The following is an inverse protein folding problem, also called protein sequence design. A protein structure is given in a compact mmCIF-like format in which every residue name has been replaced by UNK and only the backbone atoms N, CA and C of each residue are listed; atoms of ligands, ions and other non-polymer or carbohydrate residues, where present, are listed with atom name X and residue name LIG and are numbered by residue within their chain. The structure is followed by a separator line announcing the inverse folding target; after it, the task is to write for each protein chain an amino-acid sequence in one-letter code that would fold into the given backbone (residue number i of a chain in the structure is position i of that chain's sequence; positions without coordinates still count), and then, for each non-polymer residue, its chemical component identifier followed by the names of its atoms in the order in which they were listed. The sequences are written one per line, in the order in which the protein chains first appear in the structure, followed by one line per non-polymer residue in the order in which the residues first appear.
data_IF_534517121144
#
_entry.id   IF_534517121144
#
_cell.length_a   1.000
_cell.length_b   1.000
_cell.length_c   1.000
_cell.angle_alpha   90.00
_cell.angle_beta   90.00
_cell.angle_gamma   90.00
#
_symmetry.space_group_name_H-M   'P 1'
#
loop_
_entity.id
_entity.type
_entity.pdbx_description
1 polymer ?
#
# COMPACT_ATOMS: atom_id res chain seq x y z
N UNK A 1 29.10 -14.65 -7.44
CA UNK A 1 28.71 -15.15 -6.49
C UNK A 1 28.49 -13.89 -4.98
N UNK A 2 26.81 -13.58 -4.69
CA UNK A 2 26.39 -12.56 -3.94
C UNK A 2 27.20 -13.16 -2.41
N UNK A 3 27.96 -11.82 -1.70
CA UNK A 3 27.95 -11.28 -0.43
C UNK A 3 26.67 -11.32 0.67
N UNK A 4 26.78 -12.00 1.56
CA UNK A 4 25.20 -11.74 2.74
C UNK A 4 25.57 -10.18 2.99
N UNK A 5 23.92 -9.59 2.81
CA UNK A 5 23.67 -8.51 3.43
C UNK A 5 24.25 -8.31 5.22
N UNK A 6 25.13 -7.57 5.45
CA UNK A 6 24.91 -6.64 6.66
C UNK A 6 23.59 -6.58 7.44
N UNK A 7 23.64 -6.67 8.20
CA UNK A 7 22.02 -6.02 9.35
C UNK A 7 21.60 -4.78 8.91
N UNK A 8 22.74 -3.61 8.69
CA UNK A 8 21.71 -2.60 8.76
C UNK A 8 21.16 -2.17 6.91
N UNK A 9 22.20 -3.10 6.17
CA UNK A 9 21.72 -3.20 4.80
C UNK A 9 20.30 -3.71 4.45
N UNK A 10 20.13 -4.98 5.45
CA UNK A 10 19.13 -6.10 5.12
C UNK A 10 17.61 -4.78 5.88
N UNK A 11 17.83 -4.42 7.01
CA UNK A 11 16.84 -3.94 7.78
C UNK A 11 16.59 -2.42 6.88
N UNK A 12 17.56 -1.54 6.12
CA UNK A 12 17.20 -0.29 5.12
C UNK A 12 16.38 -1.03 3.96
N UNK A 13 16.90 -1.78 3.62
CA UNK A 13 15.91 -3.00 2.66
C UNK A 13 14.39 -2.69 2.84
N UNK A 14 14.21 -3.57 3.49
CA UNK A 14 12.65 -3.65 4.00
C UNK A 14 12.01 -2.85 4.42
N UNK A 15 13.04 -1.75 5.39
CA UNK A 15 11.93 -0.42 5.19
C UNK A 15 11.48 0.43 4.19
N UNK A 16 12.90 0.38 3.07
CA UNK A 16 12.17 0.59 1.49
C UNK A 16 11.27 0.26 1.07
N UNK A 17 11.00 -1.06 1.05
CA UNK A 17 9.84 -1.95 0.36
C UNK A 17 8.58 -1.62 1.12
N UNK A 18 8.50 -0.54 2.24
CA UNK A 18 7.41 -0.90 3.28
C UNK A 18 7.04 -1.61 3.96
N UNK A 19 7.60 -2.63 4.56
CA UNK A 19 7.74 -3.47 5.77
C UNK A 19 7.68 -3.11 7.22
N UNK A 20 6.34 -3.55 7.75
CA UNK A 20 6.11 -3.39 9.25
C UNK A 20 7.43 -4.02 9.70
N UNK A 21 8.44 -3.51 9.78
CA UNK A 21 9.49 -4.14 10.20
C UNK A 21 9.84 -4.38 11.91
N UNK A 22 9.81 -5.63 12.87
CA UNK A 22 10.29 -5.08 14.48
C UNK A 22 11.61 -6.14 14.42
N UNK A 23 12.51 -5.35 15.30
CA UNK A 23 14.01 -6.17 15.49
C UNK A 23 13.60 -6.81 16.88
N UNK A 24 13.64 -8.42 16.24
CA UNK A 24 13.81 -8.85 17.98
C UNK A 24 15.06 -9.44 18.36
N UNK A 25 15.14 -8.84 19.76
CA UNK A 25 16.36 -9.23 20.86
C UNK A 25 17.76 -8.89 19.88
N UNK A 26 18.46 -9.65 20.01
CA UNK A 26 20.35 -9.06 19.60
C UNK A 26 19.93 -9.90 17.93
N UNK A 27 18.93 -9.88 16.95
CA UNK A 27 19.20 -10.39 15.73
C UNK A 27 20.31 -9.91 14.98
N UNK A 28 20.71 -8.83 15.36
CA UNK A 28 21.81 -8.54 14.44
C UNK A 28 23.09 -9.43 14.66
N UNK A 29 22.96 -9.69 15.57
CA UNK A 29 24.44 -11.19 15.78
C UNK A 29 23.74 -12.19 16.28
N UNK A 30 22.72 -12.59 16.57
CA UNK A 30 22.18 -13.89 16.51
C UNK A 30 21.95 -14.63 15.19
N UNK A 31 23.35 -15.97 15.22
CA UNK A 31 23.10 -16.60 13.78
C UNK A 31 23.62 -17.85 13.97
N UNK A 32 24.09 -18.70 13.59
CA UNK A 32 24.61 -20.36 13.22
C UNK A 32 26.29 -20.18 12.78
N UNK A 33 26.50 -19.24 12.20
CA UNK A 33 27.58 -19.09 11.77
C UNK A 33 29.20 -20.06 12.13
N UNK A 34 29.08 -19.50 13.38
CA UNK A 34 30.12 -21.57 14.09
C UNK A 34 29.54 -22.53 13.66
N UNK A 35 28.73 -23.43 13.32
CA UNK A 35 28.18 -24.27 12.74
C UNK A 35 28.44 -24.76 11.14
N UNK A 36 28.80 -23.71 10.50
CA UNK A 36 29.07 -23.79 9.13
C UNK A 36 29.18 -22.61 8.28
N UNK A 37 29.63 -22.21 7.42
CA UNK A 37 29.73 -21.00 6.74
C UNK A 37 28.50 -20.58 5.97
N UNK A 38 28.33 -19.35 6.21
CA UNK A 38 27.47 -18.25 5.53
C UNK A 38 27.99 -17.72 4.50
N UNK A 39 27.04 -18.30 3.52
CA UNK A 39 27.32 -17.32 2.07
C UNK A 39 28.42 -18.30 1.29
N UNK A 40 28.80 -18.19 0.15
CA UNK A 40 27.86 -16.79 -0.69
C UNK A 40 26.28 -17.32 -1.33
N UNK A 41 25.09 -16.45 -0.80
CA UNK A 41 23.92 -16.39 -0.56
C UNK A 41 23.25 -16.48 -2.14
N UNK A 42 22.44 -17.06 -2.56
CA UNK A 42 22.00 -16.83 -4.05
C UNK A 42 20.91 -17.19 -3.93
N UNK A 43 19.54 -16.89 -2.90
CA UNK A 43 18.28 -16.68 -2.86
C UNK A 43 17.67 -16.74 -1.37
N UNK A 44 16.50 -16.37 -1.73
CA UNK A 44 15.35 -16.50 -0.19
C UNK A 44 14.37 -17.70 -0.59
N UNK A 45 13.88 -18.45 0.73
CA UNK A 45 13.16 -19.10 1.04
C UNK A 45 12.19 -18.76 1.88
N UNK A 46 11.23 -19.20 1.50
CA UNK A 46 9.57 -18.81 2.07
C UNK A 46 9.02 -20.51 2.68
N UNK A 47 8.90 -20.25 4.00
CA UNK A 47 8.40 -21.35 4.72
C UNK A 47 6.90 -21.24 5.04
N UNK A 48 6.22 -22.27 6.02
CA UNK A 48 5.42 -21.87 7.01
C UNK A 48 5.99 -22.37 8.15
N UNK A 49 5.19 -21.97 9.42
CA UNK A 49 5.51 -22.59 10.75
C UNK A 49 5.03 -23.91 11.09
N UNK A 50 3.65 -24.00 10.24
CA UNK A 50 3.01 -25.19 10.80
C UNK A 50 2.72 -25.35 12.71
N UNK A 51 2.41 -24.08 12.81
CA UNK A 51 2.14 -23.76 14.31
C UNK A 51 0.83 -23.07 14.37
N UNK A 52 0.13 -23.40 15.69
CA UNK A 52 -1.08 -23.05 15.84
C UNK A 52 -1.34 -21.49 16.61
N UNK A 53 -2.35 -20.64 16.73
CA UNK A 53 -2.33 -19.23 17.10
C UNK A 53 -1.73 -19.32 18.70
N UNK A 54 -1.92 -20.76 19.66
CA UNK A 54 -1.37 -20.31 20.70
C UNK A 54 0.12 -20.39 20.97
N UNK A 55 1.44 -20.57 19.98
CA UNK A 55 2.23 -20.62 20.02
C UNK A 55 2.80 -19.08 19.65
N UNK A 56 3.82 -18.88 20.55
CA UNK A 56 4.84 -17.56 20.00
C UNK A 56 5.62 -17.87 19.27
N UNK A 57 5.36 -17.69 17.79
CA UNK A 57 6.29 -18.07 16.78
C UNK A 57 7.67 -17.33 16.42
N UNK A 58 7.38 -16.03 17.11
CA UNK A 58 8.48 -15.51 16.88
C UNK A 58 9.75 -15.93 17.86
N UNK A 59 9.28 -16.07 19.53
CA UNK A 59 10.68 -16.56 19.99
C UNK A 59 10.70 -17.75 20.19
N UNK A 60 9.47 -18.70 19.13
CA UNK A 60 10.15 -20.26 18.63
C UNK A 60 11.03 -19.63 17.72
N UNK A 61 10.96 -19.20 16.54
CA UNK A 61 12.07 -18.89 15.59
C UNK A 61 13.40 -18.20 16.10
N UNK A 62 13.20 -17.54 16.76
CA UNK A 62 14.20 -16.76 17.73
C UNK A 62 15.47 -18.02 18.37
N UNK A 63 14.46 -18.53 19.39
CA UNK A 63 15.33 -19.31 20.24
C UNK A 63 15.27 -21.00 19.39
N UNK A 64 14.32 -21.79 18.84
CA UNK A 64 14.20 -22.46 18.11
C UNK A 64 13.99 -23.64 19.11
N UNK A 65 13.82 -25.20 19.19
CA UNK A 65 13.26 -25.76 20.30
C UNK A 65 14.44 -26.60 20.25
N UNK A 66 14.46 -27.79 21.59
CA UNK A 66 15.04 -29.05 22.13
C UNK A 66 16.22 -29.53 20.83
N UNK A 67 15.50 -30.23 19.47
CA UNK A 67 15.85 -30.92 18.67
C UNK A 67 16.39 -30.50 17.68
N UNK A 68 16.36 -29.01 17.71
CA UNK A 68 16.68 -27.59 16.78
C UNK A 68 16.44 -26.35 17.10
N UNK A 69 18.31 -26.33 17.76
CA UNK A 69 18.99 -25.12 18.41
C UNK A 69 17.92 -23.42 17.24
N UNK A 70 17.95 -22.90 18.06
CA UNK A 70 17.61 -21.21 16.93
C UNK A 70 19.10 -20.89 16.40
N UNK A 71 19.21 -19.64 15.56
CA UNK A 71 17.52 -19.12 15.05
C UNK A 71 17.16 -20.25 13.85
N UNK A 72 15.66 -20.38 13.31
CA UNK A 72 15.27 -21.02 12.44
C UNK A 72 14.43 -20.28 11.43
N UNK A 73 15.27 -19.34 11.16
CA UNK A 73 15.22 -17.99 9.69
C UNK A 73 15.87 -16.62 10.14
N UNK A 74 16.19 -16.09 8.64
CA UNK A 74 16.42 -14.78 9.01
C UNK A 74 14.91 -14.28 9.64
N UNK A 75 14.05 -14.56 9.39
CA UNK A 75 12.93 -13.57 10.13
C UNK A 75 11.49 -14.91 10.10
N UNK A 76 10.73 -14.05 10.82
CA UNK A 76 9.24 -14.45 10.79
C UNK A 76 8.29 -13.18 10.47
N UNK A 77 7.59 -13.95 9.72
CA UNK A 77 6.00 -13.30 9.47
C UNK A 77 4.79 -13.39 9.92
N UNK A 78 4.42 -12.87 10.96
CA UNK A 78 2.92 -13.06 11.47
C UNK A 78 1.72 -12.52 10.24
N UNK A 79 0.40 -13.06 11.09
CA UNK A 79 -0.40 -13.19 10.35
C UNK A 79 -1.36 -11.82 10.09
N UNK A 80 -0.45 -10.66 11.23
CA UNK A 80 -1.02 -9.49 10.88
C UNK A 80 -0.08 -8.71 9.93
N UNK A 81 0.93 -9.23 9.63
CA UNK A 81 1.73 -8.63 8.19
C UNK A 81 3.30 -8.21 8.22
N UNK A 82 3.31 -8.12 9.54
CA UNK A 82 5.02 -7.92 10.42
C UNK A 82 5.73 -8.74 9.95
N UNK A 83 7.00 -8.30 10.00
CA UNK A 83 8.37 -8.34 9.67
C UNK A 83 9.54 -8.50 10.73
N UNK A 84 9.02 -9.82 11.50
CA UNK A 84 10.20 -9.99 12.54
C UNK A 84 11.21 -10.40 12.60
N UNK A 85 12.40 -9.61 12.23
CA UNK A 85 14.02 -9.76 12.29
C UNK A 85 14.61 -10.80 13.34
N UNK A 86 14.85 -12.08 12.99
CA UNK A 86 15.20 -12.74 14.41
C UNK A 86 17.05 -12.90 14.14
N UNK A 87 17.46 -13.23 12.92
CA UNK A 87 18.67 -13.88 12.58
C UNK A 87 19.76 -12.72 11.59
N UNK A 88 20.54 -12.26 11.27
CA UNK A 88 21.60 -11.85 10.43
C UNK A 88 22.45 -12.95 10.31
N UNK A 89 22.59 -13.66 9.20
CA UNK A 89 23.72 -14.86 8.93
C UNK A 89 23.17 -15.98 9.17
N UNK A 90 23.74 -17.34 9.04
CA UNK A 90 23.28 -18.60 8.78
C UNK A 90 22.22 -18.98 9.84
N UNK A 91 21.05 -19.75 9.57
CA UNK A 91 20.04 -19.95 10.07
C UNK A 91 19.38 -21.18 9.84
N UNK A 92 19.51 -22.37 10.94
CA UNK A 92 18.28 -23.59 11.02
C UNK A 92 16.89 -23.67 10.25
N UNK A 93 17.05 -23.12 8.49
CA UNK A 93 15.72 -23.31 7.91
C UNK A 93 15.49 -24.27 6.96
N UNK A 94 16.56 -24.34 6.29
CA UNK A 94 16.78 -24.92 4.78
C UNK A 94 17.16 -26.36 4.83
N UNK A 95 17.72 -26.60 5.56
CA UNK A 95 18.71 -27.93 5.63
C UNK A 95 18.88 -28.28 4.48
N UNK A 96 19.61 -29.57 4.30
CA UNK A 96 20.27 -30.16 3.11
C UNK A 96 18.98 -30.23 1.70
N UNK A 97 19.29 -30.41 0.66
CA UNK A 97 18.44 -30.37 -0.36
C UNK A 97 18.84 -30.53 -1.68
N UNK A 98 18.38 -29.85 -2.87
CA UNK A 98 18.74 -30.53 -4.11
C UNK A 98 19.93 -29.70 -4.88
N UNK A 99 20.95 -30.35 -5.05
CA UNK A 99 22.16 -29.60 -5.72
C UNK A 99 21.11 -28.74 -7.33
N UNK A 100 20.82 -29.69 -8.48
CA UNK A 100 19.86 -29.01 -9.69
C UNK A 100 19.02 -27.73 -9.23
N UNK A 101 18.23 -28.12 -8.06
CA UNK A 101 17.66 -26.71 -7.82
C UNK A 101 18.11 -25.59 -7.30
N UNK A 102 19.02 -25.89 -6.67
CA UNK A 102 20.41 -25.02 -6.31
C UNK A 102 20.98 -24.16 -8.05
N UNK A 103 21.64 -24.77 -8.80
CA UNK A 103 22.06 -24.50 -9.74
C UNK A 103 20.95 -23.81 -10.67
N UNK A 104 19.49 -24.16 -10.73
CA UNK A 104 19.18 -23.44 -11.10
C UNK A 104 18.48 -22.15 -10.50
N UNK A 105 18.49 -21.69 -9.57
CA UNK A 105 18.39 -20.77 -8.39
C UNK A 105 19.35 -19.67 -8.88
N UNK A 106 20.82 -20.27 -8.80
CA UNK A 106 22.12 -19.52 -9.05
C UNK A 106 22.21 -18.89 -10.79
N UNK A 107 21.78 -19.36 -11.37
CA UNK A 107 21.66 -18.94 -13.02
C UNK A 107 20.13 -18.62 -13.48
N UNK A 108 18.71 -18.60 -12.67
CA UNK A 108 17.95 -18.08 -12.63
C UNK A 108 17.50 -18.53 -13.65
N UNK A 109 17.37 -20.22 -13.78
CA UNK A 109 17.69 -20.67 -15.38
C UNK A 109 16.31 -21.35 -15.45
N UNK A 110 15.31 -21.55 -14.69
CA UNK A 110 14.04 -22.30 -14.28
C UNK A 110 13.05 -21.61 -14.99
N UNK A 111 11.89 -22.22 -15.49
CA UNK A 111 10.56 -21.54 -15.91
C UNK A 111 9.60 -20.89 -14.66
N UNK A 112 8.26 -21.91 -14.66
CA UNK A 112 7.49 -21.54 -13.40
C UNK A 112 7.85 -22.01 -12.47
N UNK A 113 8.67 -23.25 -12.15
CA UNK A 113 8.84 -23.83 -11.10
C UNK A 113 10.41 -24.36 -11.44
N UNK A 114 11.48 -24.45 -10.67
CA UNK A 114 12.78 -25.11 -10.65
C UNK A 114 12.32 -26.66 -11.18
N UNK A 115 13.76 -27.21 -11.42
CA UNK A 115 13.55 -28.92 -11.15
C UNK A 115 13.06 -29.68 -9.68
N UNK A 116 12.45 -30.38 -10.63
CA UNK A 116 11.56 -31.26 -9.24
C UNK A 116 13.16 -31.51 -7.96
N UNK A 117 12.84 -31.85 -6.97
CA UNK A 117 14.08 -32.22 -6.02
C UNK A 117 13.34 -33.55 -5.60
N UNK A 118 14.51 -34.21 -5.51
CA UNK A 118 15.08 -35.83 -5.41
C UNK A 118 15.66 -35.61 -3.85
N UNK A 119 16.26 -34.91 -3.20
CA UNK A 119 17.45 -35.04 -2.47
C UNK A 119 16.44 -34.11 -1.06
N UNK A 120 17.18 -34.72 -0.13
CA UNK A 120 16.70 -33.92 1.32
C UNK A 120 18.13 -34.03 1.70
N UNK A 121 17.48 -33.84 3.79
CA UNK A 121 18.82 -34.00 4.94
C UNK A 121 19.19 -35.35 4.67
N UNK A 122 20.24 -35.64 4.55
CA UNK A 122 21.25 -36.48 4.71
C UNK A 122 20.69 -37.43 3.57
N UNK A 123 20.78 -37.42 2.39
CA UNK A 123 20.86 -37.72 1.62
C UNK A 123 22.21 -37.90 0.92
N UNK A 124 22.94 -38.60 0.01
CA UNK A 124 24.22 -38.39 -0.57
C UNK A 124 24.41 -37.65 -1.48
N UNK A 125 23.60 -36.68 -1.98
CA UNK A 125 23.64 -35.65 -3.00
C UNK A 125 23.20 -34.42 -2.19
N UNK A 126 22.81 -34.35 -1.10
CA UNK A 126 21.90 -33.02 -0.44
C UNK A 126 23.37 -32.26 -0.25
N UNK A 127 22.80 -30.81 -0.83
CA UNK A 127 23.81 -29.55 0.00
C UNK A 127 23.10 -28.88 1.06
N UNK A 128 24.30 -28.13 1.71
CA UNK A 128 23.22 -27.26 2.66
C UNK A 128 22.63 -26.49 2.70
N UNK A 129 21.51 -26.07 2.23
CA UNK A 129 20.48 -24.68 1.82
C UNK A 129 20.79 -23.32 2.96
N UNK A 130 21.04 -23.98 4.43
CA UNK A 130 21.25 -22.98 5.20
C UNK A 130 22.57 -22.05 4.96
N UNK A 131 23.64 -22.52 4.66
CA UNK A 131 24.31 -21.44 3.89
C UNK A 131 23.94 -20.17 2.94
N UNK A 132 23.11 -21.12 2.31
CA UNK A 132 23.14 -20.37 0.74
C UNK A 132 21.72 -19.50 0.71
N UNK A 133 20.89 -19.60 1.39
CA UNK A 133 19.33 -19.05 1.23
C UNK A 133 19.19 -17.95 2.28
N UNK A 134 18.55 -16.57 2.21
CA UNK A 134 17.54 -16.36 3.29
C UNK A 134 16.06 -16.78 3.77
N UNK A 135 16.05 -16.96 4.86
CA UNK A 135 14.72 -17.68 5.09
C UNK A 135 13.31 -16.77 5.50
N UNK A 136 12.36 -17.00 5.12
CA UNK A 136 11.18 -16.13 5.88
C UNK A 136 10.44 -17.67 6.23
N UNK A 137 10.19 -17.72 8.07
CA UNK A 137 9.48 -18.30 8.37
C UNK A 137 8.06 -17.68 8.79
N UNK A 138 7.20 -17.96 8.10
CA UNK A 138 6.00 -17.61 8.16
C UNK A 138 4.29 -18.30 8.67
N UNK A 139 3.67 -17.15 9.65
CA UNK A 139 2.52 -18.14 10.80
C UNK A 139 1.60 -18.41 9.98
N UNK A 140 1.75 -19.72 10.00
CA UNK A 140 0.51 -20.51 9.22
C UNK A 140 0.90 -22.08 9.62
N UNK A 141 -0.77 -22.87 9.98
CA UNK A 141 -1.23 -23.95 10.54
C UNK A 141 -0.06 -25.25 9.40
N UNK A 142 -0.31 -24.82 8.15
CA UNK A 142 0.43 -25.81 7.08
C UNK A 142 -0.52 -26.92 6.84
N UNK A 143 -1.67 -26.43 6.84
CA UNK A 143 -3.08 -28.17 6.64
C UNK A 143 -3.40 -27.68 5.72
N UNK A 144 -3.07 -26.13 4.95
CA UNK A 144 -3.96 -26.25 3.40
C UNK A 144 -5.06 -24.98 3.33
N UNK A 145 -5.96 -25.05 4.71
CA UNK A 145 -6.90 -24.07 4.44
C UNK A 145 -6.87 -23.11 5.66
N UNK A 146 -5.74 -23.17 6.84
CA UNK A 146 -5.33 -21.86 7.43
C UNK A 146 -4.98 -20.87 5.81
N UNK A 147 -5.92 -19.86 6.35
CA UNK A 147 -5.76 -18.61 5.07
C UNK A 147 -4.38 -17.76 5.32
N UNK A 148 -4.26 -17.38 4.36
CA UNK A 148 -2.66 -16.43 3.88
C UNK A 148 -3.61 -15.11 4.12
N UNK A 149 -3.92 -14.32 5.04
CA UNK A 149 -4.27 -12.86 5.19
C UNK A 149 -3.42 -12.04 4.31
N UNK A 150 -4.53 -11.32 3.32
CA UNK A 150 -3.84 -10.49 2.42
C UNK A 150 -2.18 -9.57 2.75
N UNK A 151 -2.72 -9.26 3.98
CA UNK A 151 -1.58 -8.32 4.15
C UNK A 151 -0.40 -9.00 4.89
N UNK A 152 -0.54 -10.53 5.00
CA UNK A 152 0.79 -11.41 5.52
C UNK A 152 0.96 -11.69 3.99
N UNK A 153 0.46 -12.15 3.44
CA UNK A 153 1.23 -12.09 1.89
C UNK A 153 1.76 -11.21 0.87
N UNK A 154 1.13 -10.08 0.83
CA UNK A 154 1.47 -9.12 0.75
C UNK A 154 3.27 -8.33 1.67
N UNK A 155 3.32 -9.06 2.79
CA UNK A 155 4.39 -8.90 3.23
C UNK A 155 5.74 -9.69 2.73
N UNK A 156 5.14 -10.85 2.21
CA UNK A 156 6.04 -11.76 1.95
C UNK A 156 6.36 -11.47 0.56
N UNK A 157 5.68 -11.26 -0.22
CA UNK A 157 6.18 -10.67 -1.44
C UNK A 157 6.93 -9.22 -0.97
N UNK A 158 6.58 -8.19 -0.42
CA UNK A 158 7.67 -7.14 -0.35
C UNK A 158 8.65 -7.41 0.58
N UNK A 159 8.93 -8.12 1.48
CA UNK A 159 10.30 -8.17 2.41
C UNK A 159 11.11 -9.41 1.29
N UNK A 160 10.73 -10.30 0.22
CA UNK A 160 11.63 -10.97 -0.65
C UNK A 160 11.41 -9.66 -1.58
N UNK A 161 11.10 -9.12 -1.94
CA UNK A 161 11.74 -8.11 -2.86
C UNK A 161 12.38 -7.39 -2.16
N UNK A 162 12.66 -6.94 -1.10
CA UNK A 162 13.45 -6.07 -0.65
C UNK A 162 15.40 -6.61 -0.48
N UNK A 163 14.96 -8.00 -0.31
CA UNK A 163 16.13 -9.04 -0.38
C UNK A 163 16.71 -8.96 -2.09
N UNK A 164 15.86 -9.36 -2.55
CA UNK A 164 15.91 -9.80 -4.65
C UNK A 164 16.48 -7.85 -4.45
N UNK A 165 16.56 -7.42 -4.50
CA UNK A 165 16.59 -5.53 -4.92
C UNK A 165 17.96 -5.44 -4.59
N UNK A 166 18.39 -5.57 -3.36
CA UNK A 166 19.49 -5.74 -2.92
C UNK A 166 20.82 -6.22 -3.41
N UNK A 167 20.53 -7.54 -3.63
CA UNK A 167 21.24 -8.11 -4.47
C UNK A 167 21.19 -8.48 -6.20
N UNK A 168 20.31 -7.73 -6.57
CA UNK A 168 20.06 -7.63 -8.59
C UNK A 168 19.33 -9.07 -8.51
N UNK A 169 18.47 -9.45 -7.59
CA UNK A 169 17.94 -10.78 -8.26
C UNK A 169 17.01 -10.69 -8.93
N UNK A 170 16.09 -11.61 -9.84
CA UNK A 170 14.93 -11.47 -10.09
C UNK A 170 13.81 -12.47 -9.67
N UNK A 171 12.76 -12.26 -9.45
CA UNK A 171 11.84 -13.16 -8.74
C UNK A 171 12.15 -14.89 -8.66
N UNK A 172 13.04 -15.53 -9.48
CA UNK A 172 13.40 -16.84 -9.91
C UNK A 172 14.53 -17.13 -8.82
N UNK A 173 15.16 -15.72 -7.91
CA UNK A 173 15.92 -16.01 -6.26
C UNK A 173 15.22 -16.91 -5.34
N UNK A 174 13.92 -16.70 -5.74
CA UNK A 174 12.66 -16.97 -4.79
C UNK A 174 12.41 -18.14 -5.05
N UNK A 175 12.27 -19.52 -4.03
CA UNK A 175 11.64 -20.51 -3.83
C UNK A 175 10.70 -21.14 -2.47
N UNK A 176 10.28 -21.69 -2.66
CA UNK A 176 9.52 -22.56 -1.46
C UNK A 176 10.53 -23.53 -0.80
N UNK A 177 10.39 -23.91 0.78
CA UNK A 177 11.69 -25.15 1.17
C UNK A 177 10.55 -26.31 0.11
N UNK A 178 8.84 -26.59 -0.37
CA UNK A 178 8.72 -27.69 -1.39
C UNK A 178 9.31 -27.61 -2.57
N UNK A 179 10.19 -26.81 -2.58
CA UNK A 179 10.76 -26.20 -4.00
C UNK A 179 12.29 -26.73 -3.91
N UNK A 180 13.01 -27.24 -2.83
CA UNK A 180 14.31 -27.28 -2.31
C UNK A 180 14.09 -28.72 -1.49
N UNK A 181 13.57 -29.47 -1.47
CA UNK A 181 13.49 -30.55 -0.70
C UNK A 181 12.27 -31.11 -1.01
N UNK A 182 12.61 -32.80 -0.62
CA UNK A 182 11.57 -34.10 -1.19
C UNK A 182 10.80 -33.93 -0.09
N UNK A 183 10.82 -33.92 1.26
CA UNK A 183 10.37 -33.77 2.53
C UNK A 183 9.72 -32.87 2.92
N UNK A 184 9.53 -31.86 2.28
CA UNK A 184 9.44 -30.60 3.16
C UNK A 184 7.71 -30.17 2.39
N UNK A 185 6.65 -30.08 2.47
CA UNK A 185 5.37 -29.66 2.03
C UNK A 185 5.48 -27.72 1.98
N UNK A 186 6.15 -27.74 2.43
CA UNK A 186 5.77 -26.01 2.77
C UNK A 186 6.61 -25.33 1.64
N UNK A 187 6.06 -23.41 1.66
CA UNK A 187 4.73 -23.30 2.24
C UNK A 187 3.47 -24.04 1.33
N UNK A 188 2.26 -24.00 2.22
CA UNK A 188 1.22 -24.68 1.60
C UNK A 188 0.20 -23.72 1.51
N UNK A 189 -0.96 -23.42 0.91
CA UNK A 189 -1.93 -22.30 0.32
C UNK A 189 -1.78 -22.00 -0.46
N UNK A 190 -0.46 -21.67 -1.18
CA UNK A 190 -0.78 -20.65 -2.53
C UNK A 190 0.84 -21.06 -3.20
N UNK A 191 0.21 -21.08 -4.23
CA UNK A 191 1.10 -21.62 -5.63
C UNK A 191 2.56 -20.85 -5.67
N UNK A 192 3.50 -20.84 -5.98
CA UNK A 192 4.80 -20.46 -5.73
C UNK A 192 5.18 -19.97 -6.94
N UNK A 193 4.46 -20.45 -8.25
CA UNK A 193 4.37 -19.84 -9.52
C UNK A 193 3.85 -17.69 -9.67
N UNK A 194 2.75 -18.36 -8.93
CA UNK A 194 1.76 -17.20 -8.18
C UNK A 194 2.84 -16.05 -7.06
N UNK A 195 3.23 -16.68 -6.54
CA UNK A 195 4.22 -15.71 -5.88
C UNK A 195 5.29 -15.18 -6.14
N UNK A 196 5.61 -15.94 -7.64
CA UNK A 196 6.93 -15.50 -8.36
C UNK A 196 6.40 -14.39 -9.07
N UNK A 197 5.25 -14.33 -9.52
CA UNK A 197 4.07 -13.30 -10.75
C UNK A 197 4.28 -11.67 -9.77
N UNK A 198 3.49 -12.06 -8.59
CA UNK A 198 3.60 -10.73 -7.84
C UNK A 198 4.95 -10.37 -7.28
N UNK A 199 6.15 -11.07 -7.15
CA UNK A 199 7.14 -10.44 -6.96
C UNK A 199 7.92 -9.98 -7.94
N UNK A 200 7.53 -10.44 -9.03
CA UNK A 200 8.09 -9.74 -10.62
C UNK A 200 7.47 -8.35 -10.36
N UNK A 201 5.96 -8.71 -10.48
CA UNK A 201 5.60 -6.65 -10.59
C UNK A 201 5.61 -6.22 -9.17
N UNK A 202 6.27 -6.52 -8.14
CA UNK A 202 6.71 -5.89 -7.57
C UNK A 202 8.57 -5.53 -7.28
N UNK A 203 8.95 -6.33 -7.90
CA UNK A 203 10.24 -5.58 -8.33
C UNK A 203 10.53 -4.75 -9.93
N UNK A 204 9.55 -4.73 -10.69
CA UNK A 204 9.25 -3.92 -11.52
C UNK A 204 8.75 -2.37 -11.18
N UNK A 205 8.43 -1.88 -10.18
CA UNK A 205 7.95 -1.12 -9.25
C UNK A 205 9.38 -0.85 -8.17
N UNK A 206 9.29 1.15 -8.84
CA UNK A 206 10.56 0.96 -7.28
C UNK A 206 10.12 1.11 -6.12
N UNK A 207 11.04 0.35 -4.95
CA UNK A 207 10.78 -0.14 -3.89
C UNK A 207 9.63 0.58 -3.08
N UNK A 208 8.70 -0.13 -2.31
CA UNK A 208 7.36 0.70 -1.99
C UNK A 208 6.23 1.36 -2.79
N UNK A 209 6.32 0.99 -3.85
CA UNK A 209 5.05 1.02 -4.36
C UNK A 209 3.94 0.27 -5.09
N UNK A 210 4.39 -1.07 -4.74
CA UNK A 210 3.61 -2.30 -5.34
C UNK A 210 2.92 -2.15 -4.22
N UNK A 211 1.69 -2.21 -4.40
CA UNK A 211 0.23 -2.53 -3.18
C UNK A 211 0.72 -1.80 -2.10
N UNK A 212 0.90 -0.52 -2.68
CA UNK A 212 0.95 0.69 -1.75
C UNK A 212 -0.33 1.25 -1.14
N UNK A 213 -0.63 1.76 0.51
CA UNK A 213 -1.81 1.71 0.42
C UNK A 213 -2.62 2.52 -0.73
N UNK A 214 -4.15 2.38 -0.79
CA UNK A 214 -5.00 2.93 -1.65
C UNK A 214 -5.23 4.64 -0.59
N UNK A 215 -4.45 5.35 -1.08
CA UNK A 215 -4.92 6.92 -0.27
C UNK A 215 -6.36 7.07 -0.09
N UNK A 216 -6.76 6.87 1.47
CA UNK A 216 -8.08 7.00 2.08
C UNK A 216 -8.20 8.32 1.36
N UNK A 217 -9.48 8.38 1.01
CA UNK A 217 -9.59 10.26 0.81
C UNK A 217 -9.62 11.28 1.46
N UNK A 218 -9.07 12.15 1.50
CA UNK A 218 -9.35 13.18 2.75
C UNK A 218 -10.74 14.08 2.71
N UNK A 219 -11.40 14.37 3.85
CA UNK A 219 -13.02 14.80 4.08
C UNK A 219 -13.05 16.47 3.84
N UNK A 220 -13.40 16.76 3.28
CA UNK A 220 -13.43 18.45 3.38
C UNK A 220 -15.35 18.56 3.35
N UNK A 221 -15.10 19.64 4.57
CA UNK A 221 -16.33 20.03 4.86
C UNK A 221 -16.74 21.48 5.43
N UNK A 222 -17.19 22.33 4.21
CA UNK A 222 -17.10 23.61 4.26
C UNK A 222 -18.30 24.19 3.97
N UNK A 223 -18.56 25.86 4.49
CA UNK A 223 -19.66 26.22 4.38
C UNK A 223 -19.52 27.58 4.62
N UNK A 224 -20.88 28.50 4.50
CA UNK A 224 -21.00 30.22 4.93
C UNK A 224 -21.25 30.15 6.18
N UNK A 225 -20.43 31.11 7.20
CA UNK A 225 -21.11 31.40 7.94
C UNK A 225 -22.16 32.11 8.58
N UNK A 226 -22.72 33.13 7.00
CA UNK A 226 -23.29 33.71 7.05
C UNK A 226 -24.40 34.11 5.87
N UNK A 227 -25.49 34.18 5.57
CA UNK A 227 -25.74 34.44 4.70
C UNK A 227 -25.62 35.70 4.01
N UNK A 228 -25.78 35.80 2.15
CA UNK A 228 -25.22 36.49 1.58
C UNK A 228 -26.02 36.91 0.75
N UNK A 229 -26.06 38.50 0.13
CA UNK A 229 -26.63 38.92 -1.58
C UNK A 229 -25.95 38.19 -2.87
N UNK A 230 -26.52 37.73 -3.77
CA UNK A 230 -26.27 37.63 -4.95
C UNK A 230 -26.96 38.37 -6.10
N UNK A 231 -25.72 39.64 -6.67
CA UNK A 231 -26.56 40.30 -7.29
C UNK A 231 -27.05 39.84 -9.11
N UNK A 232 -27.45 40.45 -9.80
CA UNK A 232 -28.46 39.87 -10.61
C UNK A 232 -26.94 40.03 -12.34
N UNK A 233 -27.03 38.83 -12.63
CA UNK A 233 -26.52 38.96 -14.11
C UNK A 233 -24.67 38.76 -13.96
N UNK A 234 -24.09 38.44 -12.96
CA UNK A 234 -23.11 37.97 -12.96
C UNK A 234 -22.41 36.53 -12.06
N UNK A 235 -21.35 36.23 -12.41
CA UNK A 235 -21.07 34.71 -11.60
C UNK A 235 -19.89 35.05 -10.71
N UNK A 236 -20.21 34.91 -9.54
CA UNK A 236 -19.71 35.00 -8.26
C UNK A 236 -19.27 33.63 -7.86
N UNK A 237 -18.16 33.64 -7.11
CA UNK A 237 -17.26 32.61 -5.96
C UNK A 237 -17.96 32.83 -4.76
N UNK A 238 -18.56 31.32 -4.08
CA UNK A 238 -19.07 31.22 -3.49
C UNK A 238 -17.54 30.95 -2.29
N UNK A 239 -17.43 31.95 -1.20
CA UNK A 239 -16.88 32.10 -0.27
C UNK A 239 -16.83 31.18 0.75
N UNK A 240 -16.31 30.34 1.27
CA UNK A 240 -16.15 29.60 2.39
C UNK A 240 -16.24 29.98 3.55
N UNK A 241 -16.96 30.92 4.44
CA UNK A 241 -16.23 31.07 5.53
C UNK A 241 -16.54 30.31 7.24
N UNK A 242 -17.29 29.31 6.79
CA UNK A 242 -17.01 28.48 7.70
C UNK A 242 -16.21 26.91 7.44
N UNK A 243 -15.52 26.45 8.32
CA UNK A 243 -14.68 25.41 7.93
C UNK A 243 -14.82 24.80 9.45
N UNK A 244 -15.19 23.06 8.76
CA UNK A 244 -15.73 22.50 9.38
C UNK A 244 -14.31 21.31 9.87
N UNK A 245 -14.34 20.89 8.52
CA UNK A 245 -12.94 20.03 8.23
C UNK A 245 -12.51 20.04 6.58
N UNK A 246 -11.13 20.28 6.71
CA UNK A 246 -10.26 20.16 5.33
C UNK A 246 -9.15 19.27 5.95
N UNK A 247 -9.09 17.85 5.26
CA UNK A 247 -8.42 17.02 5.42
C UNK A 247 -7.15 17.40 4.70
N UNK A 248 -7.47 17.99 3.21
CA UNK A 248 -6.65 18.36 1.96
C UNK A 248 -5.69 20.06 2.91
N UNK A 249 -6.16 20.70 3.52
CA UNK A 249 -5.51 21.77 3.99
C UNK A 249 -5.49 22.83 2.36
N UNK A 250 -6.39 22.75 1.71
CA UNK A 250 -6.56 23.32 0.51
C UNK A 250 -7.13 24.65 0.54
N UNK A 251 -8.01 25.11 1.81
CA UNK A 251 -8.90 26.04 1.58
C UNK A 251 -8.19 27.22 2.74
N UNK A 252 -8.27 28.29 1.95
CA UNK A 252 -8.00 29.25 2.84
C UNK A 252 -8.82 30.12 4.23
N UNK A 253 -8.88 30.82 5.04
CA UNK A 253 -9.94 31.02 5.81
C UNK A 253 -10.31 32.50 4.55
N UNK A 254 -11.79 31.99 4.76
CA UNK A 254 -12.81 33.26 4.11
C UNK A 254 -12.25 32.95 2.40
N UNK A 255 -12.13 31.74 1.73
CA UNK A 255 -11.77 31.55 0.40
C UNK A 255 -12.74 30.70 -0.22
N UNK A 256 -12.68 30.75 -1.28
CA UNK A 256 -13.56 30.32 -2.52
C UNK A 256 -13.04 29.07 -3.31
N UNK A 257 -11.69 28.90 -3.01
CA UNK A 257 -11.11 27.85 -3.55
C UNK A 257 -11.04 26.44 -2.20
N UNK A 258 -11.69 25.01 -2.67
CA UNK A 258 -11.70 24.17 -1.89
C UNK A 258 -10.85 23.07 -2.23
N UNK A 259 -10.29 23.21 -3.65
CA UNK A 259 -9.48 21.79 -3.78
C UNK A 259 -8.25 22.81 -4.23
N UNK A 260 -7.07 22.10 -4.49
CA UNK A 260 -6.12 22.74 -5.17
C UNK A 260 -5.21 21.17 -5.30
N UNK A 261 -4.46 21.26 -6.31
CA UNK A 261 -3.19 20.99 -6.97
C UNK A 261 -4.13 19.38 -7.38
N UNK A 262 -2.65 18.36 -7.93
CA UNK A 262 -3.46 17.39 -8.74
C UNK A 262 -4.10 16.46 -7.73
N UNK A 263 -5.43 16.64 -8.27
CA UNK A 263 -6.48 15.64 -7.07
C UNK A 263 -7.71 15.17 -8.03
N UNK A 264 -8.75 14.23 -7.57
CA UNK A 264 -9.60 14.11 -7.76
C UNK A 264 -10.83 13.83 -6.78
N UNK A 265 -12.30 14.03 -6.95
CA UNK A 265 -13.12 14.25 -5.62
C UNK A 265 -14.65 14.03 -6.03
N UNK A 266 -15.40 13.53 -5.26
CA UNK A 266 -16.51 13.61 -5.29
C UNK A 266 -17.76 14.07 -3.88
N UNK A 267 -18.68 14.60 -4.24
CA UNK A 267 -19.08 15.14 -3.17
C UNK A 267 -20.44 15.74 -3.44
N UNK A 268 -20.65 16.55 -3.20
CA UNK A 268 -21.98 17.64 -3.36
C UNK A 268 -21.95 18.86 -2.27
N UNK A 269 -22.49 20.24 -3.26
CA UNK A 269 -22.66 21.06 -2.85
C UNK A 269 -24.26 21.34 -2.32
N UNK A 270 -24.94 21.43 -0.91
CA UNK A 270 -26.32 21.97 -1.02
C UNK A 270 -26.37 23.43 -0.70
N UNK A 271 -27.01 24.11 -1.59
CA UNK A 271 -27.46 25.10 -1.29
C UNK A 271 -29.09 25.51 -0.98
N UNK A 272 -29.22 26.75 0.11
CA UNK A 272 -30.81 27.08 -0.02
C UNK A 272 -30.88 28.67 -0.10
N UNK A 273 -31.50 29.39 -1.30
CA UNK A 273 -31.54 30.70 -1.88
C UNK A 273 -33.35 31.07 -1.48
N UNK A 274 -33.45 32.00 -0.83
CA UNK A 274 -34.70 33.00 -0.58
C UNK A 274 -34.12 33.93 -1.62
N UNK A 275 -35.31 34.47 -1.78
CA UNK A 275 -36.02 35.57 -3.07
C UNK A 275 -35.81 35.32 -4.42
N UNK A 276 -35.45 33.74 -5.07
CA UNK A 276 -36.05 33.25 -6.21
C UNK A 276 -36.91 33.22 -6.82
N UNK A 277 -37.65 34.05 -7.65
CA UNK A 277 -39.45 33.82 -7.87
C UNK A 277 -39.39 32.67 -8.63
N UNK A 278 -40.56 31.89 -8.64
CA UNK A 278 -41.23 30.48 -9.70
C UNK A 278 -40.70 30.77 -10.68
N UNK A 279 -40.00 29.77 -11.61
CA UNK A 279 -39.58 30.04 -13.17
C UNK A 279 -38.05 31.05 -13.00
N UNK A 280 -37.82 31.40 -12.34
CA UNK A 280 -36.02 32.11 -12.43
C UNK A 280 -35.53 30.96 -11.72
N UNK A 281 -34.15 31.16 -12.00
CA UNK A 281 -32.89 30.36 -12.23
C UNK A 281 -32.03 31.24 -11.35
N UNK A 282 -31.07 30.35 -10.42
CA UNK A 282 -30.03 30.19 -9.84
C UNK A 282 -29.21 29.01 -10.53
N UNK A 283 -27.89 29.60 -11.05
CA UNK A 283 -27.13 28.85 -11.98
C UNK A 283 -25.92 28.76 -11.41
N UNK A 284 -25.22 27.40 -10.92
CA UNK A 284 -24.29 27.42 -10.06
C UNK A 284 -23.50 26.28 -11.75
N UNK A 285 -21.69 26.46 -11.52
CA UNK A 285 -20.99 25.54 -11.98
C UNK A 285 -19.38 25.62 -11.18
N UNK A 286 -18.69 24.43 -11.34
CA UNK A 286 -16.93 24.45 -10.88
C UNK A 286 -16.30 25.15 -11.62
N UNK A 287 -15.24 25.34 -11.57
CA UNK A 287 -14.84 26.45 -12.46
C UNK A 287 -12.94 26.51 -11.61
N UNK A 288 -12.22 26.11 -12.70
CA UNK A 288 -10.49 25.94 -12.41
C UNK A 288 -9.90 27.03 -12.55
N UNK A 289 -9.15 27.26 -11.62
CA UNK A 289 -8.17 28.19 -12.13
C UNK A 289 -7.00 27.95 -11.72
N UNK A 290 -6.06 28.76 -12.35
CA UNK A 290 -4.57 28.89 -11.99
C UNK A 290 -4.26 30.25 -11.37
N UNK A 291 -3.77 30.52 -9.81
CA UNK A 291 -4.11 31.33 -9.21
C UNK A 291 -5.17 31.83 -9.08
N UNK A 292 -5.63 33.37 -10.06
CA UNK A 292 -6.46 34.18 -9.81
C UNK A 292 -7.47 34.08 -11.60
N UNK A 293 -6.55 33.12 -12.47
CA UNK A 293 -7.27 33.03 -13.74
C UNK A 293 -7.53 31.84 -13.87
N UNK A 294 -8.98 32.41 -14.39
CA UNK A 294 -9.99 30.95 -15.09
C UNK A 294 -9.07 30.34 -16.16
N UNK A 295 -9.54 28.89 -15.72
CA UNK A 295 -8.46 28.24 -16.90
C UNK A 295 -9.70 27.60 -17.37
N UNK A 296 -11.00 26.72 -17.16
CA UNK A 296 -11.85 26.48 -17.75
C UNK A 296 -13.52 26.16 -16.67
N UNK A 297 -14.27 26.61 -17.93
CA UNK A 297 -15.55 26.43 -16.70
C UNK A 297 -15.74 24.62 -16.95
N UNK A 298 -16.65 24.39 -15.77
CA UNK A 298 -17.48 23.32 -15.84
C UNK A 298 -18.93 22.90 -16.60
N UNK A 299 -19.67 22.31 -16.34
CA UNK A 299 -21.22 21.98 -16.92
C UNK A 299 -22.04 23.32 -16.08
N UNK A 300 -22.86 23.59 -16.33
CA UNK A 300 -23.57 24.48 -15.61
C UNK A 300 -25.25 23.62 -14.74
N UNK A 301 -25.12 23.98 -13.23
CA UNK A 301 -26.27 23.00 -12.54
C UNK A 301 -27.74 24.19 -12.25
N UNK A 302 -28.52 23.77 -12.36
CA UNK A 302 -29.52 24.74 -12.72
C UNK A 302 -30.57 24.63 -11.63
N UNK A 303 -30.81 26.00 -10.35
CA UNK A 303 -32.03 25.76 -9.60
C UNK A 303 -33.36 26.64 -10.12
N UNK A 304 -34.06 26.02 -9.96
CA UNK A 304 -35.13 26.67 -10.06
C UNK A 304 -36.10 27.11 -9.12
N UNK A 305 -36.81 28.78 -8.82
CA UNK A 305 -37.75 28.66 -8.12
C UNK A 305 -38.61 28.39 -7.65
N UNK A 306 -39.36 28.39 -6.14
CA UNK A 306 -39.89 28.01 -5.81
C UNK A 306 -40.85 28.86 -5.25
N UNK A 307 -42.46 28.92 -4.66
CA UNK A 307 -43.23 29.70 -3.99
C UNK A 307 -42.81 30.01 -2.77
N UNK A 308 -41.69 29.62 -2.22
CA UNK A 308 -40.80 30.18 -1.07
C UNK A 308 -39.14 29.78 -1.40
N UNK A 309 -38.67 29.61 -0.20
CA UNK A 309 -37.02 29.28 -0.32
C UNK A 309 -36.78 28.08 -1.40
N UNK A 310 -35.72 28.72 -1.89
CA UNK A 310 -35.58 27.29 -3.41
C UNK A 310 -34.33 26.62 -2.52
N UNK A 311 -34.33 25.11 -2.58
CA UNK A 311 -33.24 24.18 -2.61
C UNK A 311 -32.58 23.08 -3.43
N UNK A 312 -31.14 23.20 -3.32
CA UNK A 312 -31.01 22.57 -4.22
C UNK A 312 -29.48 21.68 -3.92
N UNK A 313 -29.19 20.45 -4.50
CA UNK A 313 -28.38 19.83 -4.17
C UNK A 313 -27.31 19.60 -5.77
N UNK A 314 -25.93 20.06 -5.91
CA UNK A 314 -25.34 20.31 -6.55
C UNK A 314 -24.33 18.95 -6.74
N UNK A 315 -24.03 17.99 -7.52
CA UNK A 315 -22.70 16.75 -7.27
C UNK A 315 -21.78 17.36 -7.72
N UNK A 316 -20.45 17.14 -6.95
CA UNK A 316 -19.44 17.70 -7.06
C UNK A 316 -18.27 16.68 -7.92
N UNK A 317 -18.16 16.37 -9.18
CA UNK A 317 -17.19 14.98 -9.35
C UNK A 317 -16.43 15.98 -10.62
N UNK A 318 -15.23 15.40 -10.16
CA UNK A 318 -14.14 16.18 -10.99
C UNK A 318 -12.76 15.61 -11.12
N UNK A 319 -12.02 15.80 -11.44
CA UNK A 319 -10.37 15.59 -11.59
C UNK A 319 -9.71 17.03 -12.07
N UNK A 320 -8.61 17.48 -11.24
CA UNK A 320 -7.77 18.53 -11.73
C UNK A 320 -6.30 17.99 -11.50
N UNK A 321 -5.70 19.47 -12.19
CA UNK A 321 -4.42 18.71 -12.65
C UNK A 321 -3.61 19.83 -11.78
N UNK A 322 -2.37 19.28 -11.91
CA UNK A 322 -1.43 20.36 -10.84
C UNK A 322 -1.09 21.85 -10.97
N UNK A 323 -1.22 22.29 -9.99
CA UNK A 323 -1.20 24.36 -10.35
C UNK A 323 -2.59 24.83 -10.39
N UNK A 324 -3.83 23.68 -10.30
CA UNK A 324 -4.95 24.07 -10.10
C UNK A 324 -5.59 24.18 -8.98
N UNK A 325 -6.69 24.90 -9.08
CA UNK A 325 -7.70 24.93 -7.85
C UNK A 325 -9.13 25.18 -8.75
N UNK A 326 -9.93 24.86 -7.58
CA UNK A 326 -11.38 24.60 -7.79
C UNK A 326 -12.00 25.44 -6.87
N UNK A 327 -12.85 26.29 -7.97
CA UNK A 327 -13.83 26.95 -7.08
C UNK A 327 -15.39 26.71 -7.93
N UNK A 328 -16.61 27.11 -6.46
CA UNK A 328 -17.83 27.21 -7.21
C UNK A 328 -18.53 28.03 -7.06
N UNK A 329 -18.98 28.58 -8.49
CA UNK A 329 -19.54 29.56 -8.68
C UNK A 329 -21.13 29.92 -9.10
N UNK A 330 -21.92 30.81 -8.73
CA UNK A 330 -22.98 31.25 -8.76
C UNK A 330 -23.30 31.95 -9.36
N UNK A 331 -24.37 32.28 -10.50
CA UNK A 331 -25.28 33.43 -11.32
C UNK A 331 -26.53 33.69 -11.20
N UNK A 332 -27.42 34.62 -10.51
CA UNK A 332 -28.26 34.77 -10.03
C UNK A 332 -29.01 35.14 -11.65
N UNK A 333 -29.64 34.44 -12.42
CA UNK A 333 -30.67 35.08 -13.87
C UNK A 333 -31.56 36.14 -13.37
N UNK A 334 -32.00 35.90 -11.95
CA UNK A 334 -33.01 36.86 -11.88
C UNK A 334 -32.93 38.10 -12.28
N UNK A 335 -33.95 39.40 -12.33
CA UNK A 335 -33.44 40.90 -12.62
C UNK A 335 -33.21 41.35 -11.28
N UNK A 336 -33.83 40.68 -10.33
CA UNK A 336 -33.69 41.10 -8.45
C UNK A 336 -32.59 40.30 -7.84
N UNK A 337 -31.94 40.78 -6.92
CA UNK A 337 -31.14 40.07 -5.87
C UNK A 337 -31.39 39.12 -5.35
N UNK A 338 -30.82 37.28 -4.63
CA UNK A 338 -31.43 36.81 -4.23
C UNK A 338 -30.24 36.83 -2.77
N UNK A 339 -31.22 35.98 -1.51
CA UNK A 339 -30.37 35.90 -0.89
C UNK A 339 -29.95 34.44 -0.71
N UNK A 340 -28.38 34.05 -0.54
CA UNK A 340 -27.89 32.87 -0.25
C UNK A 340 -27.78 32.47 0.89
N UNK A 341 -29.13 31.63 1.89
CA UNK A 341 -29.04 31.63 2.88
C UNK A 341 -28.22 30.48 3.55
N UNK A 342 -27.99 29.72 2.71
CA UNK A 342 -27.28 28.53 3.07
C UNK A 342 -26.23 27.96 1.87
N UNK A 343 -25.22 27.56 1.71
CA UNK A 343 -24.26 26.79 1.20
C UNK A 343 -23.14 25.79 2.00
N UNK A 344 -23.18 24.67 2.00
CA UNK A 344 -22.59 23.20 2.12
C UNK A 344 -21.71 22.28 1.27
N UNK A 345 -20.75 22.46 1.16
CA UNK A 345 -19.65 21.90 0.55
C UNK A 345 -19.42 20.47 1.40
N UNK A 346 -19.32 19.36 0.86
CA UNK A 346 -18.95 17.83 1.17
C UNK A 346 -18.38 17.52 0.51
N UNK A 347 -17.16 16.67 0.50
CA UNK A 347 -16.26 16.33 -0.76
C UNK A 347 -15.40 15.34 0.01
N UNK A 348 -15.11 13.89 -0.86
CA UNK A 348 -13.68 12.88 -0.76
C UNK A 348 -12.93 13.52 -1.57
N UNK A 349 -11.41 13.65 -1.00
CA UNK A 349 -10.64 14.10 -2.17
C UNK A 349 -9.36 13.13 -1.95
N UNK A 350 -9.09 12.57 -3.15
CA UNK A 350 -7.82 12.24 -3.59
C UNK A 350 -6.67 12.63 -4.16
N UNK A 351 -5.94 12.80 -3.13
CA UNK A 351 -4.13 13.44 -4.16
C UNK A 351 -4.18 12.54 -4.62
N UNK A 352 -3.11 13.30 -5.77
CA UNK A 352 -2.56 12.17 -6.74
C UNK A 352 -0.94 12.79 -6.81
N UNK A 353 -0.22 12.13 -7.09
CA UNK A 353 1.36 12.07 -6.93
C UNK A 353 1.38 13.26 -9.10
N UNK A 354 1.98 14.21 -8.44
CA UNK A 354 2.59 14.71 -9.45
C UNK A 354 3.31 14.07 -9.90
#
# INVERSE_FOLDING_TARGET
MAAPLAADRLLAALRAEGCAVREVRSWRTHNRNHAGAWGPVHGVMVHHTATGPAVDVVDLIYDGHSTLPGPLATGCITKDGRVHLTANGRANHAGGGDPDVLDAVVNESYGDYPPPTHEHQDSSGAIDGNARFYGWECANKGDGTDPWPRVQYVAIVKATAAVCRAHGWSAKSAIGHLEWSDWKPDPRGFDMKDFRRDLAACLALRAGQWEGDDPMPQYVNLGIGRAYRLDPGGWDSIEFSREWTDETGDHATDGSVWARGACRFSGSLSLRVAGLRPGQTVQARMSEYAGDTLVQDHPVHELVGTGGDTFGVLPLVKRIGAGRGMRVRLLNAQDTPVTVSTAVLTALVWKESD
#
